data_IF_420303850223
#
_entry.id   IF_420303850223
#
_cell.length_a   1.000
_cell.length_b   1.000
_cell.length_c   1.000
_cell.angle_alpha   90.00
_cell.angle_beta   90.00
_cell.angle_gamma   90.00
#
_symmetry.space_group_name_H-M   'P 1'
#
loop_
_entity.id
_entity.type
_entity.pdbx_description
1 polymer ?
#
# COMPACT_ATOMS: atom_id res chain seq x y z
N UNK A 1 -8.35 18.60 16.44
CA UNK A 1 -9.75 17.55 15.86
C UNK A 1 -9.17 16.51 15.33
N UNK A 2 -10.38 16.00 14.64
CA UNK A 2 -10.01 14.68 13.50
C UNK A 2 -9.48 15.01 12.50
N UNK A 3 -9.73 16.03 11.80
CA UNK A 3 -8.99 16.42 10.48
C UNK A 3 -7.36 16.59 10.43
N UNK A 4 -7.03 16.84 11.90
CA UNK A 4 -5.17 17.19 11.60
C UNK A 4 -5.05 15.79 12.12
N UNK A 5 -6.02 15.09 13.23
CA UNK A 5 -4.81 13.45 12.85
C UNK A 5 -4.92 12.40 12.13
N UNK A 6 -5.97 12.85 11.15
CA UNK A 6 -5.82 12.07 9.44
C UNK A 6 -4.78 12.58 8.69
N UNK A 7 -4.58 14.09 8.93
CA UNK A 7 -3.47 14.44 8.12
C UNK A 7 -2.07 13.70 8.78
N UNK A 8 -2.26 13.73 9.79
CA UNK A 8 -0.40 13.38 10.37
C UNK A 8 -0.05 12.15 10.18
N UNK A 9 -1.60 11.10 10.22
CA UNK A 9 -1.31 9.50 10.15
C UNK A 9 -0.71 9.44 8.41
N UNK A 10 -2.14 10.06 7.32
CA UNK A 10 -1.69 9.77 6.11
C UNK A 10 -0.20 10.43 5.97
N UNK A 11 0.53 11.51 6.18
CA UNK A 11 1.74 11.75 6.32
C UNK A 11 2.73 11.19 6.45
N UNK A 12 2.73 10.60 7.87
CA UNK A 12 3.66 9.58 8.61
C UNK A 12 3.59 8.16 7.36
N UNK A 13 2.46 7.94 6.98
CA UNK A 13 2.66 6.31 6.08
C UNK A 13 3.11 6.86 5.13
N UNK A 14 3.06 7.97 3.95
CA UNK A 14 3.35 8.55 3.04
C UNK A 14 5.06 8.48 3.17
N UNK A 15 5.42 9.23 4.41
CA UNK A 15 6.80 9.80 4.89
C UNK A 15 7.64 7.75 4.89
N UNK A 16 6.99 7.22 5.52
CA UNK A 16 7.40 5.99 5.62
C UNK A 16 7.86 5.20 4.31
N UNK A 17 6.77 5.12 3.39
CA UNK A 17 7.05 4.43 2.51
C UNK A 17 8.08 4.94 1.36
N UNK A 18 7.94 6.76 1.70
CA UNK A 18 8.81 6.80 0.64
C UNK A 18 10.13 6.69 0.96
N UNK A 19 10.63 6.63 2.44
CA UNK A 19 11.86 6.15 3.14
C UNK A 19 12.14 5.05 2.65
N UNK A 20 11.32 3.89 3.08
CA UNK A 20 11.43 2.62 2.62
C UNK A 20 11.84 2.45 1.03
N UNK A 21 11.35 2.96 0.31
CA UNK A 21 11.68 3.11 -1.42
C UNK A 21 12.74 3.60 -1.84
N UNK A 22 13.55 4.29 -1.14
CA UNK A 22 14.68 5.00 -1.21
C UNK A 22 15.71 4.57 -0.84
N UNK A 23 16.14 3.59 0.42
CA UNK A 23 16.84 3.03 0.86
C UNK A 23 17.35 1.51 0.25
N UNK A 24 16.58 1.00 -0.33
CA UNK A 24 17.04 -0.39 -0.10
C UNK A 24 16.45 -1.02 -1.84
N UNK A 25 16.42 -0.30 -3.14
CA UNK A 25 16.42 -1.00 -3.67
C UNK A 25 16.50 -0.08 -5.22
N UNK A 26 17.38 -0.43 -5.72
CA UNK A 26 17.68 -0.19 -7.24
C UNK A 26 16.94 -0.19 -8.21
N UNK A 27 15.80 -1.31 -7.98
CA UNK A 27 15.16 -1.92 -8.84
C UNK A 27 13.41 -1.36 -9.17
N UNK A 28 12.98 -1.03 -10.03
CA UNK A 28 11.42 -0.21 -10.63
C UNK A 28 10.66 -1.51 -9.74
N UNK A 29 10.69 -2.91 -10.48
CA UNK A 29 9.37 -3.08 -10.11
C UNK A 29 9.40 -3.62 -8.21
N UNK A 30 10.63 -3.53 -7.53
CA UNK A 30 10.49 -3.59 -6.27
C UNK A 30 10.02 -2.97 -5.58
N UNK A 31 10.94 -1.88 -6.04
CA UNK A 31 10.33 0.07 -5.37
C UNK A 31 8.97 -0.01 -6.25
N UNK A 32 8.15 -0.36 -7.26
CA UNK A 32 6.62 -0.28 -7.39
C UNK A 32 5.53 -1.46 -6.49
N UNK A 33 6.54 -2.34 -6.35
CA UNK A 33 5.63 -3.36 -5.44
C UNK A 33 5.52 -2.67 -4.25
N UNK A 34 6.72 -2.40 -3.38
CA UNK A 34 6.97 -1.85 -2.38
C UNK A 34 6.10 -0.51 -2.36
N UNK A 35 6.19 0.47 -2.90
CA UNK A 35 4.99 1.50 -3.05
C UNK A 35 3.42 1.44 -3.27
N UNK A 36 3.07 -0.14 -4.20
CA UNK A 36 1.96 -0.68 -4.29
C UNK A 36 1.44 -0.75 -2.79
N UNK A 37 2.00 -1.44 -1.65
CA UNK A 37 1.71 -1.91 -0.59
C UNK A 37 1.81 -1.17 0.47
N UNK A 38 2.28 0.06 0.25
CA UNK A 38 2.58 1.15 1.39
C UNK A 38 0.84 2.01 1.26
N UNK A 39 0.62 2.35 -0.69
CA UNK A 39 -0.43 2.84 -0.92
C UNK A 39 -1.59 2.42 -0.67
N UNK A 40 -1.80 0.66 -0.50
CA UNK A 40 -3.03 0.29 0.07
C UNK A 40 -3.16 -0.10 1.27
N UNK A 41 -2.15 -0.14 2.18
CA UNK A 41 -2.09 0.02 3.88
C UNK A 41 -3.00 2.07 3.63
N UNK A 42 -2.27 2.80 3.42
CA UNK A 42 -2.94 3.87 3.57
C UNK A 42 -4.19 3.98 3.30
N UNK A 43 -4.50 3.43 1.64
CA UNK A 43 -6.04 3.82 1.51
C UNK A 43 -6.88 2.82 2.92
N UNK A 44 -6.39 1.55 3.13
CA UNK A 44 -7.04 0.50 4.06
C UNK A 44 -7.28 1.67 5.16
N UNK A 45 -6.26 2.56 6.23
CA UNK A 45 -6.38 3.44 7.20
C UNK A 45 -7.30 4.32 6.29
N UNK A 46 -7.65 4.96 5.38
CA UNK A 46 -8.19 6.08 5.57
C UNK A 46 -9.44 5.31 5.34
N UNK A 47 -10.08 4.26 4.78
CA UNK A 47 -11.50 3.98 4.89
C UNK A 47 -11.85 3.59 5.86
N UNK A 48 -11.09 3.28 7.00
CA UNK A 48 -11.52 3.10 8.81
C UNK A 48 -11.79 4.14 9.10
N UNK A 49 -11.16 5.38 8.82
CA UNK A 49 -11.38 6.91 9.46
C UNK A 49 -12.82 7.12 9.06
N UNK A 50 -12.89 6.62 7.29
CA UNK A 50 -14.31 6.91 6.97
C UNK A 50 -15.71 6.63 6.90
N UNK A 51 -15.50 5.66 7.63
CA UNK A 51 -16.26 4.65 7.97
C UNK A 51 -16.68 5.11 9.18
N UNK A 52 -16.07 5.34 10.03
CA UNK A 52 -15.89 6.05 11.86
C UNK A 52 -16.72 7.12 11.43
N UNK A 53 -16.29 8.31 10.67
CA UNK A 53 -16.95 9.56 10.12
C UNK A 53 -18.48 9.26 10.13
N UNK A 54 -18.71 7.99 9.38
CA UNK A 54 -20.00 8.01 8.42
C UNK A 54 -20.73 7.66 9.44
N UNK A 55 -20.76 6.71 10.56
CA UNK A 55 -21.18 5.95 11.71
C UNK A 55 -21.54 6.93 12.77
N UNK A 56 -20.32 8.26 12.85
CA UNK A 56 -20.77 9.24 13.67
C UNK A 56 -21.82 10.39 12.89
N UNK A 57 -21.81 10.63 11.65
CA UNK A 57 -22.88 11.57 10.89
C UNK A 57 -24.10 10.56 10.81
N UNK A 58 -24.45 9.37 11.46
CA UNK A 58 -25.37 8.86 10.76
C UNK A 58 -25.60 8.29 9.48
N UNK A 59 -24.61 8.25 8.44
CA UNK A 59 -24.76 8.44 6.79
C UNK A 59 -24.17 6.62 6.56
N UNK A 60 -25.50 5.88 6.99
CA UNK A 60 -25.18 4.24 6.73
C UNK A 60 -25.39 3.87 4.95
N UNK A 61 -25.16 5.04 4.10
CA UNK A 61 -24.98 4.95 2.93
C UNK A 61 -23.12 5.23 2.47
N UNK A 62 -22.68 6.08 2.98
CA UNK A 62 -21.20 6.27 2.93
C UNK A 62 -20.80 4.90 3.43
N UNK A 63 -21.06 4.91 4.68
CA UNK A 63 -20.33 3.59 5.60
C UNK A 63 -20.69 2.33 5.21
N UNK A 64 -21.62 1.77 4.00
CA UNK A 64 -21.82 0.84 3.56
C UNK A 64 -20.87 0.50 2.14
N UNK A 65 -20.66 1.78 1.73
CA UNK A 65 -19.83 2.04 0.42
C UNK A 65 -18.63 1.62 0.47
N UNK A 66 -18.43 2.62 2.08
CA UNK A 66 -16.88 2.34 2.32
C UNK A 66 -16.46 1.33 3.25
N UNK A 67 -17.10 0.25 3.44
CA UNK A 67 -16.80 -0.84 4.56
C UNK A 67 -16.41 -2.01 2.92
N UNK A 68 -17.09 -1.50 1.52
CA UNK A 68 -17.14 -2.19 0.26
C UNK A 68 -15.49 -2.10 0.02
N UNK A 69 -15.49 -1.22 -0.22
CA UNK A 69 -14.36 -0.61 -0.50
C UNK A 69 -12.78 -1.42 -0.09
N UNK A 70 -13.18 -1.41 1.50
CA UNK A 70 -12.02 -1.26 2.20
C UNK A 70 -11.75 -3.14 2.60
N UNK A 71 -12.62 -3.79 2.18
CA UNK A 71 -12.24 -5.11 1.42
C UNK A 71 -11.73 -5.44 0.66
N UNK A 72 -12.15 -4.81 -0.47
CA UNK A 72 -10.93 -4.69 -2.05
C UNK A 72 -9.97 -4.39 -1.34
N UNK A 73 -9.65 -3.53 -1.08
CA UNK A 73 -8.34 -2.98 -0.41
C UNK A 73 -7.13 -3.95 0.64
N UNK A 74 -8.08 -4.20 1.47
CA UNK A 74 -7.64 -5.22 2.14
C UNK A 74 -7.36 -7.18 1.61
N UNK A 75 -7.83 -7.65 0.80
CA UNK A 75 -7.90 -8.43 -0.14
C UNK A 75 -6.39 -7.69 -0.90
N UNK A 76 -6.23 -7.00 -1.58
CA UNK A 76 -5.28 -6.34 -2.67
C UNK A 76 -3.76 -6.06 -1.91
N UNK A 77 -3.97 -5.79 -1.00
CA UNK A 77 -2.65 -6.11 0.12
C UNK A 77 -2.21 -7.34 0.76
N UNK A 78 -3.48 -8.46 1.20
CA UNK A 78 -2.74 -9.44 1.79
C UNK A 78 -2.34 -10.29 0.09
N UNK A 79 -2.82 -9.55 -0.94
CA UNK A 79 -1.75 -10.39 -2.06
C UNK A 79 -0.88 -10.20 -1.94
N UNK A 80 -0.40 -8.74 -2.11
CA UNK A 80 1.06 -7.97 -2.36
C UNK A 80 1.81 -8.42 -1.33
N UNK A 81 1.47 -8.68 -0.16
CA UNK A 81 1.97 -9.21 1.02
C UNK A 81 2.47 -10.75 0.57
N UNK A 82 1.84 -11.35 0.25
CA UNK A 82 1.88 -12.61 -0.17
C UNK A 82 2.89 -13.18 -1.25
N UNK A 83 2.71 -12.13 -2.25
CA UNK A 83 3.24 -12.19 -3.50
C UNK A 83 4.61 -11.49 -3.50
N UNK A 84 4.64 -10.62 -2.62
CA UNK A 84 6.30 -9.95 -2.89
C UNK A 84 7.61 -10.12 -2.91
N UNK A 85 7.90 -11.56 -2.10
CA UNK A 85 8.39 -12.39 -1.85
C UNK A 85 9.07 -13.16 -3.15
N UNK A 86 7.91 -13.50 -4.15
CA UNK A 86 7.92 -14.66 -5.15
C UNK A 86 8.40 -13.43 -6.38
N UNK A 87 7.53 -12.19 -6.33
CA UNK A 87 8.15 -10.94 -7.17
C UNK A 87 9.38 -10.62 -7.26
N UNK A 88 10.34 -10.77 -6.41
CA UNK A 88 11.13 -10.36 -5.82
C UNK A 88 12.27 -11.64 -6.52
N UNK A 89 12.25 -12.62 -6.30
CA UNK A 89 12.79 -13.56 -6.87
C UNK A 89 12.99 -13.81 -7.94
N UNK A 90 11.73 -13.58 -8.60
CA UNK A 90 12.01 -13.75 -10.28
C UNK A 90 12.05 -12.79 -11.05
N UNK A 91 12.02 -11.35 -10.11
CA UNK A 91 13.13 -10.19 -10.73
C UNK A 91 14.22 -10.32 -10.76
N UNK A 92 15.25 -10.81 -9.81
CA UNK A 92 16.78 -11.16 -9.34
C UNK A 92 17.37 -12.31 -10.37
N UNK A 93 16.21 -13.46 -10.42
CA UNK A 93 16.48 -14.43 -11.79
C UNK A 93 16.86 -13.80 -12.97
N UNK A 94 15.83 -12.64 -13.22
CA UNK A 94 15.69 -12.24 -14.22
C UNK A 94 17.29 -11.22 -15.02
N UNK A 95 17.23 -10.19 -13.13
CA UNK A 95 18.39 -10.04 -13.48
C UNK A 95 19.96 -10.94 -13.75
N UNK A 96 19.86 -11.93 -12.93
CA UNK A 96 21.39 -12.57 -13.36
C UNK A 96 21.34 -12.88 -14.36
N UNK A 97 20.36 -13.58 -14.95
CA UNK A 97 19.98 -13.97 -16.95
C UNK A 97 20.81 -12.88 -17.68
N UNK A 98 20.52 -11.67 -17.09
CA UNK A 98 20.44 -10.64 -18.38
C UNK A 98 21.78 -10.03 -17.98
N UNK A 99 22.51 -10.25 -16.87
CA UNK A 99 24.26 -9.91 -16.88
C UNK A 99 25.13 -11.08 -17.12
N UNK A 100 24.33 -11.94 -17.15
CA UNK A 100 25.00 -13.90 -17.80
C UNK A 100 25.02 -13.32 -19.49
N UNK A 101 23.70 -12.91 -19.86
CA UNK A 101 23.84 -12.82 -21.34
C UNK A 101 25.03 -11.89 -22.05
N UNK A 102 25.28 -10.65 -21.08
CA UNK A 102 25.75 -9.28 -21.78
C UNK A 102 27.25 -9.87 -21.85
N UNK A 103 27.61 -10.77 -20.84
CA UNK A 103 28.82 -11.58 -20.93
C UNK A 103 29.31 -12.91 -21.56
#
# INVERSE_FOLDING_TARGET
>A
GGTSSIKDISGKIVAFGQGLSGLFVSDEVVKGTLASYTFEHMEIASYRILIAAAEQAGDQETKRVCESILQQEIAMAEWLAQNAGEITRKFLERDQRDVTAKH
#
